data_IF_193925096957
#
_entry.id   IF_193925096957
#
_cell.length_a   1.000
_cell.length_b   1.000
_cell.length_c   1.000
_cell.angle_alpha   90.00
_cell.angle_beta   90.00
_cell.angle_gamma   90.00
#
_symmetry.space_group_name_H-M   'P 1'
#
loop_
_entity.id
_entity.type
_entity.pdbx_description
1 polymer ?
#
# COMPACT_ATOMS: atom_id res chain seq x y z
N UNK A 1 16.85 9.21 -9.03
CA UNK A 1 15.06 8.50 -9.01
C UNK A 1 13.98 9.49 -9.94
N UNK A 2 13.67 8.42 -10.91
CA UNK A 2 12.66 8.40 -11.75
C UNK A 2 11.72 6.39 -11.41
N UNK A 3 11.37 6.66 -10.43
CA UNK A 3 10.73 5.37 -10.46
C UNK A 3 8.83 5.91 -10.47
N UNK A 4 8.53 6.33 -11.44
CA UNK A 4 7.02 6.38 -11.88
C UNK A 4 6.56 4.99 -12.04
N UNK A 5 5.29 4.20 -11.13
CA UNK A 5 4.44 3.03 -11.61
C UNK A 5 3.23 4.27 -11.62
N UNK A 6 2.18 3.77 -12.56
CA UNK A 6 0.98 4.07 -12.64
C UNK A 6 -0.29 3.52 -12.38
N UNK A 7 -0.22 2.72 -10.98
CA UNK A 7 -0.76 2.20 -10.08
C UNK A 7 -2.12 3.22 -9.64
N UNK A 8 -2.74 2.98 -10.27
CA UNK A 8 -4.43 3.84 -9.93
C UNK A 8 -5.14 3.06 -8.41
N UNK A 9 -4.87 1.96 -8.82
CA UNK A 9 -5.49 1.08 -8.12
C UNK A 9 -4.74 -0.56 -7.20
N UNK A 10 -4.37 -0.71 -6.13
CA UNK A 10 -4.29 -1.87 -5.18
C UNK A 10 -5.53 -3.05 -5.69
N UNK A 11 -5.21 -4.17 -6.19
CA UNK A 11 -5.95 -5.16 -6.22
C UNK A 11 -6.25 -6.01 -5.40
N UNK A 12 -7.62 -6.57 -4.86
CA UNK A 12 -7.95 -7.24 -3.66
C UNK A 12 -7.08 -8.37 -3.39
N UNK A 13 -6.64 -8.53 -2.45
CA UNK A 13 -5.30 -9.81 -1.55
C UNK A 13 -4.27 -9.46 -2.50
N UNK A 14 -3.92 -8.74 -3.05
CA UNK A 14 -2.60 -8.22 -3.93
C UNK A 14 -1.46 -8.81 -2.64
N UNK A 15 -1.69 -8.55 -1.36
CA UNK A 15 -0.19 -8.68 -0.92
C UNK A 15 -0.85 -9.88 0.43
N UNK A 16 -1.66 -10.81 0.34
CA UNK A 16 -2.26 -11.75 0.97
C UNK A 16 -1.48 -13.07 1.69
N UNK A 17 -0.66 -12.89 0.81
CA UNK A 17 0.87 -14.13 0.05
C UNK A 17 1.95 -13.90 1.04
N UNK A 18 1.88 -12.55 1.35
CA UNK A 18 3.56 -11.86 1.99
C UNK A 18 3.54 -11.89 3.18
N UNK A 19 3.16 -12.78 4.70
CA UNK A 19 3.35 -12.58 5.25
C UNK A 19 4.20 -12.07 6.26
N UNK A 20 5.64 -12.24 5.50
CA UNK A 20 7.00 -12.14 5.79
C UNK A 20 7.37 -11.01 5.40
N UNK A 21 6.78 -10.10 4.52
CA UNK A 21 7.01 -8.49 3.87
C UNK A 21 7.91 -7.16 5.10
N UNK A 22 8.41 -7.33 5.34
CA UNK A 22 9.10 -6.02 6.13
C UNK A 22 8.67 -4.53 6.28
N UNK A 23 9.18 -4.41 4.24
CA UNK A 23 8.88 -3.32 3.98
C UNK A 23 7.92 -3.30 2.39
N UNK A 24 6.89 -2.46 2.31
CA UNK A 24 6.17 -2.46 1.40
C UNK A 24 6.38 -0.67 0.87
N UNK A 25 6.83 -0.87 -0.49
CA UNK A 25 7.22 0.04 -1.15
C UNK A 25 6.35 0.42 -2.37
N UNK A 26 5.23 1.78 -1.92
CA UNK A 26 4.28 2.26 -3.36
C UNK A 26 4.42 3.55 -3.51
N UNK A 27 5.52 4.55 -3.06
CA UNK A 27 5.30 5.98 -3.31
C UNK A 27 5.64 6.16 -4.71
N UNK A 28 5.25 6.74 -5.56
CA UNK A 28 5.18 7.75 -6.84
C UNK A 28 4.85 6.90 -7.69
N UNK A 29 3.27 6.07 -6.98
CA UNK A 29 2.22 5.61 -7.59
C UNK A 29 0.78 7.13 -7.71
N UNK A 30 0.09 6.58 -8.53
CA UNK A 30 -1.54 7.68 -8.89
C UNK A 30 -2.39 6.98 -7.66
N UNK A 31 -1.88 6.39 -6.44
CA UNK A 31 -3.02 5.27 -5.79
C UNK A 31 -3.92 6.77 -5.12
N UNK A 32 -5.19 7.11 -5.45
CA UNK A 32 -6.18 7.53 -5.22
C UNK A 32 -6.74 7.08 -3.83
N UNK A 33 -6.69 6.34 -4.04
CA UNK A 33 -7.31 5.97 -2.40
C UNK A 33 -6.82 3.95 -2.15
N UNK A 34 -6.71 3.36 -1.18
CA UNK A 34 -6.45 1.95 -0.67
C UNK A 34 -8.02 1.54 0.21
N UNK A 35 -8.11 0.52 0.23
CA UNK A 35 -8.80 -0.47 0.26
C UNK A 35 -8.96 -0.98 1.86
N UNK A 36 -9.68 -1.02 2.50
CA UNK A 36 -9.64 -1.31 3.85
C UNK A 36 -9.51 -2.60 4.10
N UNK A 37 -8.65 -2.75 5.38
CA UNK A 37 -8.09 -4.73 5.48
C UNK A 37 -6.64 -4.90 3.95
N UNK A 38 -6.49 -3.81 3.41
CA UNK A 38 -5.54 -4.32 2.29
C UNK A 38 -4.15 -5.10 2.37
N UNK A 39 -3.46 -4.23 3.96
CA UNK A 39 -2.91 -4.29 4.56
C UNK A 39 -2.37 -5.71 5.68
N UNK A 40 -3.47 -6.06 6.08
CA UNK A 40 -4.19 -7.20 7.06
C UNK A 40 -3.09 -8.25 7.29
N UNK A 41 -2.80 -9.28 6.30
CA UNK A 41 -2.01 -10.42 5.88
C UNK A 41 -0.51 -10.14 5.90
N UNK A 42 -0.12 -8.37 5.61
CA UNK A 42 1.20 -8.34 6.52
C UNK A 42 1.75 -7.92 7.79
N UNK A 43 1.43 -9.15 8.54
CA UNK A 43 2.03 -9.08 9.79
C UNK A 43 2.83 -8.32 10.19
N UNK A 44 4.46 -9.02 9.56
CA UNK A 44 5.25 -8.62 9.82
C UNK A 44 5.94 -6.66 9.23
N UNK A 45 5.23 -6.39 8.51
CA UNK A 45 5.21 -4.74 7.64
C UNK A 45 5.82 -3.62 9.23
N UNK A 46 7.12 -3.32 8.68
CA UNK A 46 7.33 -2.47 9.56
C UNK A 46 7.56 -0.80 8.71
N UNK A 47 7.61 -0.91 7.44
CA UNK A 47 7.54 0.24 6.56
C UNK A 47 6.81 0.02 6.04
N UNK A 48 5.93 1.20 5.20
CA UNK A 48 4.98 1.71 4.53
C UNK A 48 5.38 2.86 4.11
N UNK A 49 5.58 2.58 2.44
CA UNK A 49 6.45 4.41 2.04
C UNK A 49 5.05 4.37 0.78
N UNK A 50 4.24 5.18 0.84
CA UNK A 50 2.98 5.80 0.26
C UNK A 50 3.23 7.18 -0.19
N UNK A 51 4.06 8.01 -0.13
CA UNK A 51 4.41 8.97 -0.72
C UNK A 51 4.45 9.26 -2.02
N UNK A 52 3.88 10.73 -2.42
CA UNK A 52 3.71 11.38 -3.45
C UNK A 52 2.78 10.23 -4.36
N UNK A 53 1.98 9.99 -4.00
CA UNK A 53 0.91 9.04 -4.63
C UNK A 53 -0.43 10.35 -4.46
N UNK A 54 -1.34 10.04 -5.10
CA UNK A 54 -3.11 11.05 -4.95
C UNK A 54 -3.61 10.98 -4.02
N UNK A 55 -3.52 10.23 -2.65
CA UNK A 55 -4.09 10.09 -1.55
C UNK A 55 -4.50 11.04 -0.67
N UNK A 56 -5.85 11.13 -1.05
CA UNK A 56 -6.77 11.99 -0.45
C UNK A 56 -7.18 12.15 0.88
N UNK A 57 -6.51 10.88 1.69
CA UNK A 57 -7.43 10.04 2.79
C UNK A 57 -6.58 8.86 3.29
N UNK A 58 -5.92 9.01 4.42
CA UNK A 58 -5.50 7.59 4.97
C UNK A 58 -6.61 6.81 5.93
N UNK A 59 -6.79 5.82 5.54
CA UNK A 59 -7.98 5.30 7.10
C UNK A 59 -6.99 4.38 7.56
N UNK A 60 -7.13 4.40 8.99
CA UNK A 60 -6.54 3.50 9.47
C UNK A 60 -7.07 1.87 9.48
N UNK A 61 -8.37 1.92 9.07
CA UNK A 61 -8.61 0.61 8.62
C UNK A 61 -8.33 -0.21 7.74
N UNK A 62 -7.17 0.59 6.81
CA UNK A 62 -6.48 -0.42 5.80
C UNK A 62 -5.26 -1.14 6.78
N UNK A 63 -5.02 -1.14 8.15
CA UNK A 63 -4.42 -1.97 9.05
C UNK A 63 -5.25 -3.19 10.11
N UNK A 64 -6.47 -3.72 9.75
CA UNK A 64 -7.02 -4.15 10.82
C UNK A 64 -6.22 -5.16 11.26
#
# INVERSE_FOLDING_TARGET
CLYENQLTALPKGVFDKLPQLARLDLQNNQLSAVRDGVFDQLVNLKELLLCNDELRALSIAMFN
#
